data_IF_501609288376
#
_entry.id   IF_501609288376
#
_cell.length_a   1.000
_cell.length_b   1.000
_cell.length_c   1.000
_cell.angle_alpha   90.00
_cell.angle_beta   90.00
_cell.angle_gamma   90.00
#
_symmetry.space_group_name_H-M   'P 1'
#
loop_
_entity.id
_entity.type
_entity.pdbx_description
1 polymer ?
#
# COMPACT_ATOMS: atom_id res chain seq x y z
N UNK A 1 1.51 12.92 -27.59
CA UNK A 1 1.68 12.68 -26.25
C UNK A 1 2.27 12.20 -25.35
N UNK A 2 3.39 12.54 -25.06
CA UNK A 2 4.26 11.85 -24.12
C UNK A 2 3.53 11.72 -22.57
N UNK A 3 3.23 10.01 -22.38
CA UNK A 3 2.50 9.76 -21.19
C UNK A 3 3.77 10.21 -20.62
N UNK A 4 3.92 10.72 -19.12
CA UNK A 4 4.68 10.96 -17.74
C UNK A 4 5.49 9.53 -17.74
N UNK A 5 6.35 9.81 -17.33
CA UNK A 5 7.39 8.43 -16.87
C UNK A 5 6.36 8.06 -15.68
N UNK A 6 6.32 6.36 -15.81
CA UNK A 6 5.97 5.35 -14.50
C UNK A 6 5.99 5.66 -13.45
N UNK A 7 5.21 5.48 -12.38
CA UNK A 7 5.70 5.64 -11.09
C UNK A 7 6.63 5.49 -10.44
N UNK A 8 7.07 6.16 -9.57
CA UNK A 8 8.43 5.91 -9.12
C UNK A 8 8.85 5.20 -7.80
N UNK A 9 9.62 4.12 -7.80
CA UNK A 9 9.45 3.33 -6.50
C UNK A 9 10.91 3.37 -5.93
N UNK A 10 10.69 3.98 -4.22
CA UNK A 10 11.34 4.23 -3.72
C UNK A 10 11.45 2.59 -2.58
N UNK A 11 12.81 2.12 -2.79
CA UNK A 11 12.88 0.91 -1.49
C UNK A 11 13.24 1.46 -0.47
N UNK A 12 13.13 1.16 0.90
CA UNK A 12 14.00 1.42 2.15
C UNK A 12 15.30 1.09 1.88
N UNK A 13 15.05 -0.46 2.55
CA UNK A 13 15.88 -1.46 2.47
C UNK A 13 16.90 -2.18 1.08
N UNK A 14 16.16 -1.52 0.34
CA UNK A 14 16.42 -1.89 -1.18
C UNK A 14 16.41 -3.45 -1.28
N UNK A 15 15.52 -4.46 -0.73
CA UNK A 15 15.49 -6.13 -0.41
C UNK A 15 13.99 -5.75 -0.66
N UNK A 16 13.34 -5.22 -0.23
CA UNK A 16 11.47 -5.04 -0.20
C UNK A 16 11.37 -5.84 -1.67
N UNK A 17 10.34 -6.58 -1.74
CA UNK A 17 9.85 -7.65 -3.06
C UNK A 17 8.46 -7.54 -2.80
N UNK A 18 7.44 -6.58 -4.14
CA UNK A 18 6.63 -6.05 -4.36
C UNK A 18 5.57 -7.72 -4.58
N UNK A 19 4.41 -7.72 -4.11
CA UNK A 19 3.84 -9.19 -4.11
C UNK A 19 3.01 -8.92 -5.96
N UNK A 20 3.42 -10.36 -6.15
CA UNK A 20 2.89 -10.27 -8.26
C UNK A 20 3.74 -9.22 -9.10
N UNK A 21 5.09 -9.00 -8.35
CA UNK A 21 5.95 -8.26 -8.95
C UNK A 21 5.83 -6.91 -9.45
N UNK A 22 6.79 -5.98 -9.99
CA UNK A 22 6.75 -4.76 -9.68
C UNK A 22 5.98 -4.06 -11.03
N UNK A 23 5.99 -4.77 -12.30
CA UNK A 23 5.10 -4.76 -12.84
C UNK A 23 3.48 -4.96 -13.02
N UNK A 24 2.88 -5.27 -12.17
CA UNK A 24 1.76 -5.21 -11.71
C UNK A 24 1.43 -3.97 -10.81
N UNK A 25 2.02 -3.46 -10.24
CA UNK A 25 2.32 -2.53 -9.90
C UNK A 25 2.10 -1.58 -10.14
N UNK A 26 3.05 -1.47 -11.39
CA UNK A 26 3.13 -0.58 -12.47
C UNK A 26 2.01 -0.56 -13.01
N UNK A 27 1.31 -1.31 -13.70
CA UNK A 27 -0.32 -1.76 -14.53
C UNK A 27 -1.70 -1.03 -13.74
N UNK A 28 -1.52 -1.22 -12.37
CA UNK A 28 -2.31 -0.71 -10.98
C UNK A 28 -2.44 0.94 -11.44
N UNK A 29 -1.27 1.22 -11.06
CA UNK A 29 -0.69 2.70 -10.89
C UNK A 29 -1.06 3.38 -11.93
N UNK A 30 -0.80 3.07 -13.45
CA UNK A 30 -1.25 3.78 -14.84
C UNK A 30 -2.45 3.72 -14.61
N UNK A 31 -3.42 2.34 -14.43
CA UNK A 31 -5.01 2.27 -14.26
C UNK A 31 -6.00 3.11 -13.54
N UNK A 32 -5.02 3.84 -12.28
CA UNK A 32 -5.17 4.57 -12.19
C UNK A 32 -4.91 6.17 -12.10
N UNK A 33 -4.24 6.69 -13.37
CA UNK A 33 -3.55 7.74 -13.46
C UNK A 33 -2.21 8.20 -12.81
N UNK A 34 -2.08 7.39 -11.81
CA UNK A 34 -1.03 7.97 -10.64
C UNK A 34 0.18 7.91 -11.09
N UNK A 35 1.02 8.79 -11.15
CA UNK A 35 2.44 9.00 -11.37
C UNK A 35 3.67 9.39 -10.16
N UNK A 36 3.17 9.41 -8.77
CA UNK A 36 3.73 9.95 -7.67
C UNK A 36 4.89 8.83 -7.46
N UNK A 37 5.29 8.88 -6.06
CA UNK A 37 6.17 8.08 -5.28
C UNK A 37 5.43 7.18 -5.51
N UNK A 38 5.73 5.57 -5.14
CA UNK A 38 5.30 4.53 -4.20
C UNK A 38 6.48 4.29 -2.98
N UNK A 39 6.68 4.94 -2.13
CA UNK A 39 7.62 4.23 -1.05
C UNK A 39 7.51 3.22 -0.48
N UNK A 40 8.35 2.09 -0.89
CA UNK A 40 8.15 1.06 -0.25
C UNK A 40 9.06 0.39 0.74
N UNK A 41 8.51 0.43 2.53
CA UNK A 41 9.50 -0.34 3.32
C UNK A 41 8.88 -1.45 3.95
N UNK A 42 9.94 -2.30 3.70
CA UNK A 42 10.33 -3.65 4.64
C UNK A 42 9.06 -3.43 5.93
N UNK A 43 8.66 -4.50 6.19
CA UNK A 43 8.43 -4.71 7.48
C UNK A 43 8.83 -6.05 7.60
N UNK A 44 9.77 -6.40 8.87
CA UNK A 44 10.15 -7.53 9.40
C UNK A 44 9.20 -8.59 10.49
N UNK A 45 10.01 -9.77 11.04
CA UNK A 45 9.07 -9.81 11.96
C UNK A 45 9.41 -8.80 12.88
N UNK A 46 8.49 -8.94 14.16
CA UNK A 46 8.49 -7.97 15.30
C UNK A 46 7.46 -6.72 15.50
N UNK A 47 7.69 -5.87 14.33
CA UNK A 47 6.64 -4.67 14.22
C UNK A 47 6.98 -3.80 13.27
N UNK A 48 6.30 -2.87 12.64
CA UNK A 48 5.92 -1.99 11.47
C UNK A 48 6.58 -0.91 11.93
N UNK A 49 7.17 -0.42 10.33
CA UNK A 49 7.78 1.21 10.82
C UNK A 49 6.67 2.01 10.56
N UNK A 50 6.77 2.64 11.75
CA UNK A 50 6.12 3.86 12.11
C UNK A 50 4.82 4.46 12.15
N UNK A 51 4.56 5.18 12.85
CA UNK A 51 3.13 5.85 13.34
C UNK A 51 2.51 5.29 14.59
N UNK A 52 2.01 4.20 13.65
CA UNK A 52 0.75 3.16 14.59
C UNK A 52 1.04 2.53 15.78
N UNK A 53 2.75 2.20 15.61
CA UNK A 53 3.53 1.50 16.99
C UNK A 53 3.57 2.82 18.26
N UNK A 54 3.54 4.14 17.89
CA UNK A 54 3.74 5.08 18.47
C UNK A 54 2.35 5.27 19.04
N UNK A 55 1.43 5.66 18.18
CA UNK A 55 0.00 5.26 18.45
C UNK A 55 -0.80 4.38 19.36
N UNK A 56 0.07 3.19 19.28
CA UNK A 56 -0.18 1.91 20.12
C UNK A 56 0.05 2.11 21.22
N UNK A 57 1.59 2.42 21.44
CA UNK A 57 2.49 2.54 22.80
C UNK A 57 1.94 3.77 23.63
N UNK A 58 1.20 4.67 23.06
CA UNK A 58 0.72 5.75 23.95
C UNK A 58 -0.98 5.85 24.01
N UNK A 59 -1.67 4.89 23.55
CA UNK A 59 -3.06 4.92 23.88
C UNK A 59 -3.94 3.41 23.80
N UNK A 60 -3.00 2.19 24.05
CA UNK A 60 -3.45 1.29 24.19
C UNK A 60 -4.22 -0.02 23.53
N UNK A 61 -4.76 1.06 22.08
CA UNK A 61 -5.84 0.41 21.10
C UNK A 61 -4.91 0.23 19.69
N UNK A 62 -5.27 -0.38 19.17
CA UNK A 62 -4.33 -1.02 18.01
C UNK A 62 -6.05 -1.16 17.30
N UNK A 63 -6.51 -0.44 16.35
CA UNK A 63 -7.55 -0.22 15.56
C UNK A 63 -7.09 -0.39 13.99
N UNK A 64 -7.00 -1.88 13.27
CA UNK A 64 -6.81 -2.75 12.81
C UNK A 64 -5.46 -2.24 12.15
N UNK A 65 -5.06 -3.22 10.98
CA UNK A 65 -3.74 -3.16 10.62
C UNK A 65 -4.05 -2.14 8.79
N UNK A 66 -3.36 -1.21 8.68
CA UNK A 66 -3.10 -0.39 7.37
C UNK A 66 -1.57 -0.29 6.75
N UNK A 67 -1.98 -1.63 5.66
CA UNK A 67 -0.80 -1.67 5.29
C UNK A 67 0.02 -0.63 3.58
N UNK A 68 -0.82 0.46 3.72
CA UNK A 68 -0.76 1.50 2.97
C UNK A 68 -1.03 2.43 3.18
N UNK A 69 -0.41 3.95 2.64
CA UNK A 69 -0.89 5.49 2.92
C UNK A 69 -0.89 6.25 1.99
N UNK A 70 -2.27 6.99 1.63
CA UNK A 70 -1.97 7.89 0.91
C UNK A 70 -2.06 9.36 1.20
N UNK A 71 -0.79 10.02 0.47
CA UNK A 71 -0.84 11.72 0.80
C UNK A 71 -0.84 12.36 -1.00
N UNK A 72 -1.68 13.18 -1.37
CA UNK A 72 -1.23 13.55 -2.83
C UNK A 72 0.35 13.59 -3.22
N UNK A 73 0.28 12.59 -4.28
CA UNK A 73 1.80 12.39 -5.51
C UNK A 73 2.44 11.49 -4.26
N UNK A 74 1.99 10.53 -3.23
CA UNK A 74 2.95 9.67 -2.42
C UNK A 74 2.20 8.40 -1.82
N UNK A 75 1.99 7.33 -1.70
CA UNK A 75 1.64 6.19 -1.62
C UNK A 75 2.45 5.42 -0.68
N UNK A 76 2.63 5.44 0.41
CA UNK A 76 3.72 4.71 1.56
C UNK A 76 2.76 3.43 1.27
N UNK A 77 3.64 2.15 1.65
CA UNK A 77 3.44 0.74 1.30
C UNK A 77 4.35 -0.01 2.21
N UNK A 78 3.49 -0.97 3.08
CA UNK A 78 4.48 -1.69 3.96
C UNK A 78 4.83 -3.33 3.10
N UNK A 79 5.39 -4.03 3.49
CA UNK A 79 5.28 -5.39 2.69
C UNK A 79 6.49 -6.64 3.31
N UNK A 80 6.45 -7.31 3.59
CA UNK A 80 6.93 -8.46 3.95
C UNK A 80 8.74 -8.11 3.62
N UNK A 81 10.01 -8.11 4.48
CA UNK A 81 11.25 -7.97 3.78
C UNK A 81 11.69 -8.89 5.18
N UNK A 82 12.92 -10.20 4.54
CA UNK A 82 13.16 -10.90 5.26
C UNK A 82 14.74 -9.66 5.99
N UNK A 83 14.42 -9.32 5.30
CA UNK A 83 16.36 -8.76 6.10
C UNK A 83 15.90 -7.61 6.63
N UNK A 84 14.87 -7.44 7.48
CA UNK A 84 14.85 -7.30 8.66
C UNK A 84 14.25 -8.38 9.68
N UNK A 85 14.15 -9.06 9.96
CA UNK A 85 13.59 -10.34 10.21
C UNK A 85 14.41 -10.59 11.89
N UNK A 86 13.82 -10.93 12.76
CA UNK A 86 13.84 -11.39 14.24
C UNK A 86 12.58 -12.38 14.52
N UNK A 87 12.01 -13.52 13.49
CA UNK A 87 10.75 -14.64 13.45
C UNK A 87 9.81 -14.41 13.94
N UNK A 88 9.17 -14.25 12.65
CA UNK A 88 7.84 -14.46 11.57
C UNK A 88 6.87 -15.15 11.93
N UNK A 89 5.93 -15.06 12.78
CA UNK A 89 4.97 -15.85 12.74
C UNK A 89 3.89 -15.50 11.15
N UNK A 90 3.76 -16.22 10.28
CA UNK A 90 2.96 -16.02 8.90
C UNK A 90 1.93 -16.36 9.12
N UNK A 91 1.28 -16.87 10.02
CA UNK A 91 0.18 -17.29 10.20
C UNK A 91 -0.97 -15.65 10.90
N UNK A 92 -0.16 -14.83 11.42
CA UNK A 92 -0.70 -13.67 12.20
C UNK A 92 -1.31 -13.16 10.68
N UNK A 93 -0.72 -12.56 9.54
CA UNK A 93 -1.17 -12.40 8.33
C UNK A 93 -1.85 -13.13 7.45
N UNK A 94 -2.61 -14.25 7.74
CA UNK A 94 -3.57 -14.99 7.25
C UNK A 94 -4.71 -15.20 7.77
N UNK A 95 -4.34 -15.03 9.47
CA UNK A 95 -5.59 -14.62 10.04
C UNK A 95 -6.18 -13.17 10.12
N UNK A 96 -5.40 -11.84 9.90
CA UNK A 96 -5.65 -10.69 9.69
C UNK A 96 -6.12 -10.51 8.08
N UNK A 97 -5.80 -11.07 6.84
CA UNK A 97 -6.01 -11.57 5.83
C UNK A 97 -6.03 -10.20 4.90
N UNK A 98 -4.64 -9.24 5.39
CA UNK A 98 -4.13 -7.51 5.06
C UNK A 98 -2.79 -8.44 4.06
N UNK A 99 -3.45 -8.00 2.83
CA UNK A 99 -2.79 -8.36 1.79
C UNK A 99 -2.16 -6.69 1.24
N UNK A 100 -0.90 -6.33 0.98
CA UNK A 100 -0.12 -4.89 0.58
C UNK A 100 -0.97 -4.55 -0.38
N UNK A 101 -1.01 -5.92 -1.55
CA UNK A 101 -1.58 -5.59 -3.06
C UNK A 101 -2.43 -4.51 -2.95
N UNK A 102 -4.06 -5.59 -2.03
CA UNK A 102 -5.43 -4.97 -1.84
C UNK A 102 -4.85 -3.37 -1.03
N UNK A 103 -4.36 -3.25 0.00
CA UNK A 103 -3.90 -2.13 0.73
C UNK A 103 -3.57 -0.53 -0.56
N UNK A 104 -2.79 -0.88 -1.14
CA UNK A 104 -2.66 -0.48 -2.39
C UNK A 104 -3.28 0.31 -3.34
N UNK A 105 -4.13 -0.72 -3.92
CA UNK A 105 -5.49 -0.40 -4.39
C UNK A 105 -6.37 0.22 -3.94
N UNK A 106 -6.84 0.55 -2.59
CA UNK A 106 -7.17 1.06 -1.95
C UNK A 106 -7.20 2.53 -1.79
N UNK A 107 -5.74 2.67 -1.90
CA UNK A 107 -4.98 4.25 -2.10
C UNK A 107 -4.92 4.76 -3.10
N UNK A 108 -4.97 4.04 -4.16
CA UNK A 108 -5.30 4.21 -5.64
C UNK A 108 -7.03 5.35 -5.65
N UNK A 109 -7.45 4.62 -4.98
CA UNK A 109 -8.72 4.84 -5.23
C UNK A 109 -8.75 6.55 -4.45
N UNK A 110 -8.40 6.35 -2.76
CA UNK A 110 -8.18 7.98 -2.76
C UNK A 110 -7.49 9.05 -3.11
N UNK A 111 -6.27 8.43 -4.37
CA UNK A 111 -5.47 9.29 -5.45
C UNK A 111 -6.62 9.71 -6.38
N UNK A 112 -7.50 8.39 -7.11
CA UNK A 112 -8.75 9.07 -7.87
C UNK A 112 -10.04 10.35 -6.85
N UNK A 113 -9.95 10.30 -6.00
CA UNK A 113 -11.02 10.67 -5.38
C UNK A 113 -10.17 12.24 -5.21
N UNK A 114 -8.94 12.36 -4.93
CA UNK A 114 -8.45 13.70 -4.59
C UNK A 114 -7.95 14.31 -5.84
N UNK A 115 -7.61 13.44 -6.82
CA UNK A 115 -7.79 13.98 -8.61
C UNK A 115 -8.75 14.56 -9.02
N UNK A 116 -10.30 14.32 -8.52
CA UNK A 116 -11.42 15.03 -9.24
C UNK A 116 -11.81 15.95 -8.12
N UNK A 117 -11.55 15.38 -6.44
CA UNK A 117 -12.34 16.56 -5.68
C UNK A 117 -11.57 17.28 -5.01
N UNK A 118 -10.29 17.03 -5.28
CA UNK A 118 -9.05 17.88 -3.97
C UNK A 118 -9.68 17.29 -2.44
N UNK A 119 -10.05 16.34 -2.20
CA UNK A 119 -10.32 16.02 -1.04
C UNK A 119 -10.47 14.25 -1.08
N UNK A 120 -10.13 13.48 -0.27
CA UNK A 120 -9.98 11.99 -0.19
C UNK A 120 -10.16 11.18 1.22
N UNK A 121 -11.40 11.67 1.40
CA UNK A 121 -11.77 11.16 3.13
C UNK A 121 -12.61 10.04 2.49
N UNK A 122 -13.42 9.42 1.74
CA UNK A 122 -14.53 8.30 1.67
C UNK A 122 -13.57 7.29 1.61
N UNK A 123 -13.53 6.47 2.22
CA UNK A 123 -13.18 5.21 2.77
C UNK A 123 -13.80 4.07 1.81
N UNK A 124 -15.25 3.92 1.88
CA UNK A 124 -16.29 3.14 0.95
C UNK A 124 -15.77 3.04 -0.46
N UNK A 125 -15.82 4.42 -1.15
CA UNK A 125 -15.41 4.85 -1.96
C UNK A 125 -13.63 4.04 -2.40
N UNK A 126 -13.00 4.14 -1.66
CA UNK A 126 -12.00 3.95 -2.02
C UNK A 126 -11.50 2.13 -2.07
N UNK A 127 -12.75 1.71 -0.93
CA UNK A 127 -12.41 0.32 -0.85
C UNK A 127 -12.86 -0.58 -2.13
N UNK A 128 -14.20 0.62 -2.34
CA UNK A 128 -14.64 -0.01 -4.21
C UNK A 128 -14.05 -0.05 -5.04
N UNK A 129 -13.50 1.22 -5.33
CA UNK A 129 -12.56 1.29 -6.33
C UNK A 129 -10.76 0.02 -6.46
N UNK A 130 -10.68 -0.13 -5.58
CA UNK A 130 -10.12 -0.99 -5.26
C UNK A 130 -9.83 -2.56 -5.59
N UNK A 131 -11.43 -2.46 -4.82
CA UNK A 131 -11.24 -4.28 -5.51
C UNK A 131 -11.87 -4.48 -7.00
N UNK A 132 -12.81 -3.43 -7.64
CA UNK A 132 -13.17 -3.60 -8.97
C UNK A 132 -11.68 -3.39 -9.45
N UNK A 133 -11.04 -2.42 -9.28
CA UNK A 133 -9.40 -2.56 -9.81
C UNK A 133 -8.98 -3.82 -10.18
N UNK A 134 -8.67 -4.71 -8.73
CA UNK A 134 -7.99 -5.88 -9.05
C UNK A 134 -8.51 -6.90 -9.72
N UNK A 135 -9.72 -6.83 -9.66
CA UNK A 135 -11.03 -7.74 -10.65
C UNK A 135 -10.66 -7.40 -11.97
N UNK A 136 -10.31 -6.17 -12.48
CA UNK A 136 -10.09 -5.74 -14.06
C UNK A 136 -8.78 -6.57 -14.05
N UNK A 137 -8.23 -6.43 -13.45
CA UNK A 137 -6.53 -7.15 -13.99
C UNK A 137 -6.39 -8.19 -13.46
N UNK A 138 -7.23 -9.34 -13.01
CA UNK A 138 -7.77 -10.93 -12.95
C UNK A 138 -6.35 -10.86 -12.04
N UNK A 139 -6.82 -10.42 -10.93
CA UNK A 139 -6.03 -10.60 -9.80
C UNK A 139 -7.39 -10.41 -8.66
N UNK A 140 -7.19 -11.88 -7.75
CA UNK A 140 -8.42 -12.46 -6.82
C UNK A 140 -7.43 -12.82 -5.63
#
# INVERSE_FOLDING_TARGET
MLWPETMRIARYCGRERLPGGVRLWRRLARRAAFDGILAVYGYGVGGRPGGSQRKAERTGELPGTVLADYEPGLIRVWVPCTCQAAEFDADQLLEAREDPLSSFTHELGHHVQYARRRAYFNEAVAERYGRLLLREMGVS
#
